data_IF_233269360019
#
_entry.id   IF_233269360019
#
_cell.length_a   1.000
_cell.length_b   1.000
_cell.length_c   1.000
_cell.angle_alpha   90.00
_cell.angle_beta   90.00
_cell.angle_gamma   90.00
#
_symmetry.space_group_name_H-M   'P 1'
#
loop_
_entity.id
_entity.type
_entity.pdbx_description
1 polymer ?
#
# COMPACT_ATOMS: atom_id res chain seq x y z
N UNK A 1 50.68 5.72 18.50
CA UNK A 1 49.42 5.61 17.52
C UNK A 1 48.62 4.13 17.63
N UNK A 2 47.89 4.28 17.86
CA UNK A 2 47.00 2.66 18.14
C UNK A 2 46.49 2.68 16.27
N UNK A 3 46.78 1.68 15.54
CA UNK A 3 46.46 1.64 14.47
C UNK A 3 44.70 1.20 14.21
N UNK A 4 44.12 1.43 13.54
CA UNK A 4 42.64 0.98 13.33
C UNK A 4 42.93 -0.47 12.94
N UNK A 5 43.95 -0.83 12.49
CA UNK A 5 43.73 -2.50 12.02
C UNK A 5 44.19 -3.15 13.25
N UNK A 6 44.41 -2.97 14.49
CA UNK A 6 44.67 -3.44 15.40
C UNK A 6 43.46 -3.90 16.42
N UNK A 7 42.35 -3.77 16.06
CA UNK A 7 40.76 -3.74 16.83
C UNK A 7 40.27 -4.80 16.22
N UNK A 8 39.73 -5.61 17.12
CA UNK A 8 38.87 -6.41 16.55
C UNK A 8 37.80 -5.83 15.93
N UNK A 9 37.41 -6.49 14.53
CA UNK A 9 35.92 -6.35 13.93
C UNK A 9 34.84 -6.41 14.56
N UNK A 10 34.17 -6.03 14.87
CA UNK A 10 32.54 -6.30 15.99
C UNK A 10 31.79 -6.64 13.97
N UNK A 11 31.40 -8.23 14.87
CA UNK A 11 30.53 -8.72 13.53
C UNK A 11 28.64 -8.37 13.91
N UNK A 12 28.74 -7.73 14.96
CA UNK A 12 27.25 -7.32 15.65
C UNK A 12 26.71 -6.32 16.03
N UNK A 13 26.49 -5.56 14.66
CA UNK A 13 26.32 -3.53 15.30
C UNK A 13 24.91 -3.85 15.65
N UNK A 14 24.93 -2.87 16.86
CA UNK A 14 24.45 -3.05 17.56
C UNK A 14 23.64 -1.72 18.14
N UNK A 15 22.13 -1.23 17.82
CA UNK A 15 21.74 0.58 17.68
C UNK A 15 22.57 1.57 18.84
N UNK A 16 22.59 0.85 20.05
CA UNK A 16 23.96 1.49 20.82
C UNK A 16 25.42 1.71 20.42
N UNK A 17 25.89 1.16 19.23
CA UNK A 17 27.38 1.07 19.43
C UNK A 17 27.69 2.68 19.01
N UNK A 18 28.42 3.64 19.19
CA UNK A 18 29.26 4.22 18.32
C UNK A 18 30.65 4.55 17.73
N UNK A 19 30.35 5.45 16.36
CA UNK A 19 31.77 5.53 15.89
C UNK A 19 32.08 7.06 16.06
N UNK A 20 33.00 7.27 15.64
CA UNK A 20 33.87 8.37 15.29
C UNK A 20 33.33 9.06 14.26
N UNK A 21 33.15 10.11 14.61
CA UNK A 21 33.39 11.01 12.92
C UNK A 21 33.20 12.38 13.45
N UNK A 22 33.62 13.62 12.14
CA UNK A 22 33.44 14.98 12.67
C UNK A 22 31.94 15.91 12.17
N UNK A 23 31.66 17.15 13.02
CA UNK A 23 30.68 17.56 12.36
C UNK A 23 31.03 18.49 11.02
N UNK A 24 30.58 19.53 10.60
CA UNK A 24 30.88 20.02 9.49
C UNK A 24 31.10 21.23 9.66
N UNK A 25 31.39 21.89 11.23
CA UNK A 25 32.20 22.29 11.74
C UNK A 25 33.87 22.16 11.62
N UNK A 26 33.88 20.86 11.63
CA UNK A 26 35.40 19.75 11.81
C UNK A 26 35.40 19.31 13.46
N UNK A 27 34.88 19.85 14.39
CA UNK A 27 34.25 19.19 15.87
C UNK A 27 34.09 17.56 15.53
N UNK A 28 35.14 17.12 16.37
CA UNK A 28 35.05 15.20 16.41
C UNK A 28 34.18 15.07 17.67
N UNK A 29 33.04 14.13 17.02
CA UNK A 29 32.31 13.57 17.87
C UNK A 29 31.94 12.35 17.64
N UNK A 30 31.39 11.97 18.66
CA UNK A 30 30.25 10.04 18.64
C UNK A 30 29.05 10.31 18.15
N UNK A 31 28.87 9.39 17.21
CA UNK A 31 27.65 9.42 16.46
C UNK A 31 27.07 7.62 16.89
N UNK A 32 25.58 7.67 17.34
CA UNK A 32 25.11 6.68 17.52
C UNK A 32 24.88 5.79 16.39
N UNK A 33 24.77 4.63 16.44
CA UNK A 33 24.57 4.11 15.25
C UNK A 33 22.75 4.44 14.88
N UNK A 34 22.10 4.16 15.95
CA UNK A 34 20.74 4.60 15.98
C UNK A 34 20.15 6.27 14.96
N UNK A 35 20.98 6.75 15.56
CA UNK A 35 21.26 8.23 14.86
C UNK A 35 21.53 8.43 13.58
N UNK A 36 22.77 7.34 12.90
CA UNK A 36 22.77 7.36 11.78
C UNK A 36 22.08 6.52 10.92
N UNK A 37 21.75 5.29 11.44
CA UNK A 37 20.24 4.76 10.66
C UNK A 37 19.34 5.77 10.20
N UNK A 38 18.77 6.59 11.85
CA UNK A 38 17.37 7.45 11.44
C UNK A 38 17.62 8.60 10.25
N UNK A 39 19.33 8.87 10.33
CA UNK A 39 19.65 9.99 9.16
C UNK A 39 19.49 9.46 7.72
N UNK A 40 19.89 8.40 7.69
CA UNK A 40 20.22 7.50 6.45
C UNK A 40 18.36 7.15 5.91
N UNK A 41 17.77 6.68 6.70
CA UNK A 41 16.21 6.50 6.86
C UNK A 41 15.19 8.06 6.26
N UNK A 42 15.89 8.93 6.54
CA UNK A 42 15.57 10.22 6.35
C UNK A 42 15.65 10.64 4.89
N UNK A 43 16.92 10.62 4.90
CA UNK A 43 17.85 10.48 3.58
C UNK A 43 17.24 9.97 2.47
N UNK A 44 17.30 9.03 2.40
CA UNK A 44 17.04 7.67 1.72
C UNK A 44 15.41 7.20 1.38
N UNK A 45 14.43 8.41 1.77
CA UNK A 45 12.96 8.57 1.81
C UNK A 45 12.63 9.17 0.51
N UNK A 46 14.01 9.00 -0.64
CA UNK A 46 13.59 9.52 -1.68
C UNK A 46 12.96 8.31 -2.85
N UNK A 47 11.46 8.13 -2.23
CA UNK A 47 10.42 7.26 -2.54
C UNK A 47 10.41 6.95 -4.02
N UNK A 48 10.76 5.64 -4.37
CA UNK A 48 10.01 5.50 -5.67
C UNK A 48 8.76 6.55 -5.96
N UNK A 49 9.05 7.42 -7.29
CA UNK A 49 8.12 8.16 -7.86
C UNK A 49 6.58 7.61 -7.40
N UNK A 50 5.67 8.38 -6.64
CA UNK A 50 4.47 8.02 -6.25
C UNK A 50 4.01 7.70 -4.46
N UNK A 51 5.12 7.07 -3.91
CA UNK A 51 5.26 6.89 -2.49
C UNK A 51 5.56 8.00 -1.90
N UNK A 52 4.82 7.99 -0.77
CA UNK A 52 4.79 8.45 0.65
C UNK A 52 5.03 8.38 1.61
N UNK A 53 6.13 8.08 2.15
CA UNK A 53 6.55 7.82 3.37
C UNK A 53 6.29 8.91 4.92
N UNK A 54 5.60 8.02 5.67
CA UNK A 54 5.39 8.54 7.39
C UNK A 54 5.81 7.73 8.21
N UNK A 55 5.99 8.15 9.66
CA UNK A 55 6.19 7.47 10.77
C UNK A 55 5.07 6.95 11.10
N UNK A 56 4.00 6.37 12.09
CA UNK A 56 3.43 6.11 12.36
C UNK A 56 3.66 6.92 13.93
N UNK A 57 2.45 7.81 14.41
CA UNK A 57 2.65 8.33 15.92
C UNK A 57 1.00 7.70 16.35
N UNK A 58 0.90 7.14 17.32
CA UNK A 58 -0.48 7.16 18.15
C UNK A 58 -1.54 8.21 18.62
N UNK A 59 -2.29 8.68 18.44
CA UNK A 59 -3.19 9.80 18.87
C UNK A 59 -3.17 10.72 19.69
N UNK A 60 -2.12 10.36 20.75
CA UNK A 60 -1.92 10.99 21.86
C UNK A 60 -0.98 11.70 22.16
N UNK A 61 -0.11 12.14 21.05
CA UNK A 61 1.26 13.10 19.95
C UNK A 61 2.08 13.08 21.01
N UNK A 62 2.11 11.75 21.86
CA UNK A 62 3.30 11.25 22.91
C UNK A 62 4.04 12.41 23.62
N UNK A 63 3.51 13.70 24.10
CA UNK A 63 3.99 14.30 24.95
C UNK A 63 4.35 15.44 24.17
N UNK A 64 4.15 15.67 22.33
CA UNK A 64 4.33 16.92 22.15
C UNK A 64 3.31 17.73 21.80
N UNK A 65 2.24 17.74 22.19
CA UNK A 65 1.35 18.62 22.37
C UNK A 65 0.41 19.19 20.98
N UNK A 66 0.89 18.59 19.71
CA UNK A 66 0.65 18.91 18.80
C UNK A 66 1.33 17.55 17.66
N UNK A 67 0.44 17.26 16.34
CA UNK A 67 1.07 16.50 15.78
C UNK A 67 2.60 17.05 14.60
N UNK A 68 3.55 16.02 14.81
CA UNK A 68 4.79 16.21 14.27
C UNK A 68 4.34 16.31 12.18
N UNK A 69 5.02 17.19 11.59
CA UNK A 69 4.95 16.99 10.15
C UNK A 69 5.98 16.08 10.18
N UNK A 70 5.54 14.64 9.08
CA UNK A 70 5.89 13.49 8.27
C UNK A 70 5.37 12.50 9.03
N UNK A 71 4.62 12.75 10.17
CA UNK A 71 3.57 11.42 10.68
C UNK A 71 2.40 11.11 10.09
N UNK A 72 1.95 9.98 10.17
CA UNK A 72 0.23 9.31 10.07
C UNK A 72 -0.09 8.95 11.56
N UNK A 73 -1.68 9.10 11.43
CA UNK A 73 -2.04 8.48 13.25
C UNK A 73 -3.72 7.98 12.68
N UNK A 74 -4.26 7.80 13.82
CA UNK A 74 -5.69 7.17 13.70
C UNK A 74 -5.99 8.35 14.39
N UNK A 75 -7.25 8.76 13.91
CA UNK A 75 -8.27 9.04 14.40
C UNK A 75 -8.90 8.60 15.62
N UNK A 76 -9.27 7.06 16.14
CA UNK A 76 -9.83 6.88 17.27
C UNK A 76 -8.97 6.05 18.47
N UNK A 77 -8.21 7.21 18.53
CA UNK A 77 -7.83 7.01 20.23
C UNK A 77 -7.02 6.49 20.55
N UNK A 78 -5.30 6.56 20.23
CA UNK A 78 -4.51 6.29 20.79
C UNK A 78 -3.79 5.03 21.46
N UNK A 79 -3.56 4.11 20.33
CA UNK A 79 -3.29 2.76 20.53
C UNK A 79 -1.95 2.89 19.72
N UNK A 80 -1.08 2.34 20.86
CA UNK A 80 0.48 1.84 20.22
C UNK A 80 0.51 1.16 19.53
N UNK A 81 -0.36 0.22 18.57
CA UNK A 81 -0.66 -1.14 18.03
C UNK A 81 -1.95 -1.07 17.19
N UNK A 82 -2.10 -0.75 16.00
CA UNK A 82 -3.18 -1.17 15.20
C UNK A 82 -3.42 -1.61 14.34
N UNK A 83 -4.27 -2.88 14.58
CA UNK A 83 -4.42 -4.01 13.21
C UNK A 83 -4.82 -3.46 11.86
N UNK A 84 -4.23 -3.58 10.45
CA UNK A 84 -4.57 -3.54 8.85
C UNK A 84 -5.93 -3.43 8.77
N UNK A 85 -6.42 -4.83 9.38
CA UNK A 85 -7.33 -4.92 9.34
C UNK A 85 -8.83 -4.14 9.88
N UNK A 86 -8.78 -3.19 10.33
CA UNK A 86 -9.10 -2.71 11.64
C UNK A 86 -9.37 -0.65 11.20
N UNK A 87 -8.15 -0.50 10.22
CA UNK A 87 -8.08 0.76 9.50
C UNK A 87 -9.50 1.41 9.01
N UNK A 88 -10.50 2.64 9.24
CA UNK A 88 -11.19 2.86 8.41
C UNK A 88 -11.01 4.98 8.39
N UNK A 89 -10.06 4.94 9.07
CA UNK A 89 -9.89 6.84 8.92
C UNK A 89 -8.17 6.67 9.17
N UNK A 90 -7.22 7.40 8.54
CA UNK A 90 -5.85 7.60 8.59
C UNK A 90 -6.08 9.35 8.74
N UNK A 91 -4.82 9.94 9.18
CA UNK A 91 -4.52 11.64 9.40
C UNK A 91 -3.60 11.20 8.73
N UNK A 92 -2.89 11.90 7.96
CA UNK A 92 -1.44 12.27 6.83
C UNK A 92 -1.34 13.15 7.43
N UNK A 93 0.12 13.71 7.39
CA UNK A 93 1.06 15.00 7.11
C UNK A 93 0.76 15.18 5.82
N UNK A 94 0.50 16.49 5.44
CA UNK A 94 1.17 17.26 4.15
C UNK A 94 2.07 17.39 4.05
N UNK A 95 3.10 17.02 4.74
CA UNK A 95 4.48 16.79 4.32
C UNK A 95 5.17 15.28 4.77
N UNK A 96 5.47 14.51 3.64
CA UNK A 96 6.14 13.16 4.06
C UNK A 96 7.44 13.33 4.78
N UNK A 97 7.76 12.45 5.78
CA UNK A 97 8.52 12.11 6.60
C UNK A 97 9.94 12.35 6.10
N UNK A 98 10.92 13.20 6.46
CA UNK A 98 12.14 13.98 5.67
C UNK A 98 11.96 14.53 4.67
N UNK A 99 10.53 15.33 4.54
CA UNK A 99 10.48 16.27 3.80
C UNK A 99 10.00 17.53 4.04
N UNK A 100 10.36 18.93 3.93
CA UNK A 100 9.83 20.15 3.48
C UNK A 100 9.49 20.93 2.45
N UNK A 101 9.20 19.56 2.23
CA UNK A 101 7.83 19.86 0.49
C UNK A 101 6.69 19.34 0.78
N UNK A 102 5.34 20.37 0.51
CA UNK A 102 3.94 19.79 0.58
C UNK A 102 3.32 18.43 -0.56
N UNK A 103 3.25 17.48 -0.28
CA UNK A 103 2.67 16.30 -1.02
C UNK A 103 0.84 16.60 -1.20
N UNK A 104 0.40 17.30 -0.73
CA UNK A 104 -1.09 17.97 -0.93
C UNK A 104 -1.39 17.45 -2.21
N UNK A 105 -0.71 17.62 -3.77
CA UNK A 105 -1.43 17.50 -5.41
C UNK A 105 -1.41 16.21 -5.18
N UNK A 106 -0.58 15.19 -4.65
CA UNK A 106 -0.36 13.61 -4.74
C UNK A 106 -1.33 13.11 -4.30
N UNK A 107 -1.51 13.39 -2.86
CA UNK A 107 -2.38 12.86 -1.71
C UNK A 107 -3.87 13.43 -2.48
N UNK A 108 -4.44 13.91 -3.14
CA UNK A 108 -5.25 14.69 -3.74
C UNK A 108 -5.61 14.13 -4.75
N UNK A 109 -4.54 12.93 -5.51
CA UNK A 109 -4.78 11.97 -6.00
C UNK A 109 -5.17 11.13 -5.65
N UNK A 110 -5.05 10.37 -4.61
CA UNK A 110 -5.36 9.51 -4.00
C UNK A 110 -7.19 9.16 -4.07
N UNK A 111 -7.81 9.94 -4.28
CA UNK A 111 -8.89 9.85 -4.08
C UNK A 111 -9.88 8.93 -4.93
N UNK A 112 -10.45 8.25 -4.48
CA UNK A 112 -11.08 6.91 -4.83
C UNK A 112 -10.25 5.89 -5.82
N UNK A 113 -9.19 6.08 -5.62
CA UNK A 113 -8.10 5.20 -6.02
C UNK A 113 -7.70 3.90 -4.95
N UNK A 114 -7.47 2.94 -4.99
CA UNK A 114 -6.93 2.20 -4.04
C UNK A 114 -5.13 2.20 -3.76
N UNK A 115 -5.06 2.15 -2.03
CA UNK A 115 -3.52 2.46 -1.94
C UNK A 115 -3.35 1.34 -1.08
N UNK A 116 -2.00 0.84 -1.06
CA UNK A 116 -1.70 0.21 -0.55
C UNK A 116 -0.36 1.27 0.62
N UNK A 117 -0.67 0.44 2.49
CA UNK A 117 -0.09 1.07 3.32
C UNK A 117 0.94 -0.07 4.30
N UNK A 118 2.21 0.06 3.64
CA UNK A 118 2.84 -1.35 3.96
C UNK A 118 3.82 -0.59 4.80
N UNK A 119 4.68 -1.45 6.37
CA UNK A 119 5.53 -1.20 6.48
C UNK A 119 7.00 -1.41 5.86
N UNK A 120 7.91 -0.15 5.90
CA UNK A 120 9.10 -0.12 5.15
C UNK A 120 9.92 -1.08 5.41
N UNK A 121 10.37 -1.66 6.51
CA UNK A 121 11.35 -2.79 6.76
C UNK A 121 10.26 -4.39 6.97
N UNK A 122 9.24 -4.28 7.22
CA UNK A 122 8.28 -5.58 6.87
C UNK A 122 7.28 -5.49 6.15
N UNK A 123 7.84 -6.08 4.70
CA UNK A 123 6.87 -5.74 3.32
C UNK A 123 5.43 -6.68 3.58
N UNK A 124 5.53 -7.85 4.19
CA UNK A 124 4.27 -8.51 5.49
C UNK A 124 3.50 -8.32 5.88
N UNK A 125 3.61 -7.07 6.51
CA UNK A 125 3.01 -5.79 7.42
C UNK A 125 2.06 -5.29 6.53
N UNK A 126 0.85 -5.25 6.03
CA UNK A 126 0.56 -3.97 5.00
C UNK A 126 -1.10 -3.76 4.86
N UNK A 127 -1.50 -3.13 4.44
CA UNK A 127 -3.35 -3.42 3.85
C UNK A 127 -3.62 -2.17 2.93
N UNK A 128 -4.49 -2.93 1.73
CA UNK A 128 -4.93 -2.38 0.78
C UNK A 128 -6.54 -1.55 0.92
N UNK A 129 -6.08 -0.77 0.82
CA UNK A 129 -7.36 0.55 1.25
C UNK A 129 -8.15 1.20 -0.19
N UNK A 130 -9.23 1.25 0.01
CA UNK A 130 -10.00 2.26 -1.06
C UNK A 130 -10.07 3.68 -0.03
N UNK A 131 -9.40 4.87 -1.06
CA UNK A 131 -9.49 6.23 -0.63
C UNK A 131 -11.06 6.52 -0.72
N UNK A 132 -11.92 6.84 0.56
CA UNK A 132 -13.38 7.09 -0.46
C UNK A 132 -13.58 8.81 -0.14
N UNK A 133 -12.63 9.41 0.79
CA UNK A 133 -12.73 10.69 0.56
C UNK A 133 -10.99 11.29 1.46
N UNK A 134 -11.23 12.46 1.19
CA UNK A 134 -10.30 13.40 1.79
C UNK A 134 -10.54 14.77 2.24
N UNK A 135 -10.14 14.61 3.32
CA UNK A 135 -10.46 16.52 3.96
C UNK A 135 -9.20 16.74 4.38
N UNK A 136 -9.18 18.34 4.45
CA UNK A 136 -8.16 18.68 5.28
C UNK A 136 -8.87 18.90 7.10
N UNK A 137 -7.55 19.28 7.69
CA UNK A 137 -8.22 19.13 9.41
C UNK A 137 -8.08 20.86 9.32
N UNK A 138 -9.38 20.74 10.19
CA UNK A 138 -9.97 21.83 10.70
C UNK A 138 -9.33 22.92 11.57
N UNK A 139 -8.11 21.98 12.70
CA UNK A 139 -7.61 22.54 13.51
C UNK A 139 -6.17 22.61 13.43
N UNK A 140 -5.80 21.67 12.38
CA UNK A 140 -4.19 21.34 11.89
C UNK A 140 -4.12 20.86 10.68
N UNK A 141 -4.33 22.13 9.59
CA UNK A 141 -4.55 22.43 8.10
C UNK A 141 -2.96 22.19 7.95
N UNK A 142 -2.08 21.21 8.89
CA UNK A 142 -0.87 20.27 7.66
C UNK A 142 -1.17 19.16 8.00
N UNK A 143 -2.86 18.87 8.04
CA UNK A 143 -2.65 17.40 8.19
C UNK A 143 -4.34 17.15 7.06
N UNK A 144 -4.37 15.91 6.57
CA UNK A 144 -5.28 15.41 6.13
C UNK A 144 -6.01 13.93 6.76
N UNK A 145 -7.48 14.33 6.73
CA UNK A 145 -8.25 12.80 7.20
C UNK A 145 -8.13 11.96 5.91
N UNK A 146 -8.13 10.77 5.62
CA UNK A 146 -8.44 10.12 4.73
C UNK A 146 -9.52 8.87 5.23
N UNK A 147 -10.73 8.77 4.81
CA UNK A 147 -11.26 7.88 5.36
C UNK A 147 -11.00 6.63 3.68
N UNK A 148 -10.98 5.12 4.47
CA UNK A 148 -10.77 4.23 3.77
C UNK A 148 -11.82 2.86 4.22
N UNK A 149 -11.36 2.47 3.13
CA UNK A 149 -12.11 1.06 3.21
C UNK A 149 -11.54 -0.14 2.62
N UNK A 150 -11.24 -1.40 3.64
CA UNK A 150 -10.47 -1.94 3.50
C UNK A 150 -11.03 -3.36 1.85
N UNK A 151 -10.09 -3.23 1.00
CA UNK A 151 -10.05 -4.08 0.06
C UNK A 151 -10.12 -5.59 -0.02
N UNK A 152 -11.69 -6.32 0.15
CA UNK A 152 -11.43 -7.32 0.14
C UNK A 152 -10.82 -7.45 2.29
N UNK A 153 -10.21 -8.84 1.89
CA UNK A 153 -9.25 -9.10 2.96
C UNK A 153 -7.84 -9.01 2.66
N UNK A 154 -7.98 -8.07 2.01
CA UNK A 154 -6.42 -7.41 2.10
C UNK A 154 -4.90 -6.79 2.90
N UNK A 155 -5.19 -7.54 4.22
CA UNK A 155 -4.68 -6.92 5.01
C UNK A 155 -4.08 -7.85 6.05
N UNK A 156 -2.71 -7.89 6.63
CA UNK A 156 -2.04 -8.64 7.55
C UNK A 156 -0.91 -7.60 8.57
N UNK A 157 -1.08 -7.96 9.57
CA UNK A 157 0.01 -7.49 10.90
C UNK A 157 -0.65 -6.29 11.20
N UNK A 158 0.25 -5.10 11.80
CA UNK A 158 -0.03 -3.64 12.50
C UNK A 158 0.85 -3.17 12.29
N UNK A 159 0.15 -1.78 12.49
CA UNK A 159 0.72 -0.44 12.67
C UNK A 159 1.82 -0.59 13.80
N UNK A 160 2.35 -0.37 14.43
CA UNK A 160 3.29 0.14 15.72
C UNK A 160 3.74 1.36 15.69
N UNK A 161 3.46 1.73 16.81
CA UNK A 161 3.86 3.13 17.37
C UNK A 161 5.46 3.66 16.92
N UNK A 162 5.64 4.65 16.13
CA UNK A 162 7.21 5.16 15.93
C UNK A 162 8.06 4.13 14.73
N UNK A 163 7.20 3.22 13.73
CA UNK A 163 8.23 2.30 12.73
C UNK A 163 7.68 3.35 11.12
N UNK A 164 8.28 2.93 10.67
CA UNK A 164 7.92 3.74 9.33
C UNK A 164 7.33 2.81 8.70
N UNK A 165 6.20 3.91 7.66
CA UNK A 165 5.25 3.13 6.53
C UNK A 165 5.00 4.09 5.31
N UNK A 166 5.01 3.43 4.46
CA UNK A 166 5.10 3.72 2.83
C UNK A 166 3.26 3.76 2.27
N UNK A 167 3.25 4.87 1.93
CA UNK A 167 1.19 5.02 1.28
C UNK A 167 1.87 4.90 -0.40
N UNK A 168 1.24 4.15 -0.89
CA UNK A 168 1.27 4.35 -3.14
C UNK A 168 -0.27 3.66 -3.12
N UNK A 169 0.19 4.23 -4.30
CA UNK A 169 -1.19 3.84 -4.74
C UNK A 169 -0.94 1.94 -5.62
N UNK A 170 -1.80 1.61 -5.32
CA UNK A 170 -1.90 0.39 -5.61
C UNK A 170 -2.85 0.14 -7.07
N UNK A 171 -2.43 -0.50 -8.00
CA UNK A 171 -2.94 -0.76 -9.26
C UNK A 171 -3.35 -2.07 -8.98
N UNK A 172 -4.48 -3.12 -8.52
CA UNK A 172 -4.32 -4.41 -9.07
C UNK A 172 -3.84 -4.72 -10.44
N UNK A 173 -3.32 -4.95 -10.76
CA UNK A 173 -2.45 -5.59 -12.38
C UNK A 173 -4.17 -6.11 -12.85
N UNK A 174 -4.41 -5.79 -14.23
CA UNK A 174 -5.28 -6.20 -15.41
C UNK A 174 -5.49 -7.79 -14.89
N UNK A 175 -6.12 -8.31 -14.19
CA UNK A 175 -6.55 -9.20 -13.87
C UNK A 175 -7.05 -10.48 -15.10
N UNK A 176 -7.06 -11.22 -15.69
CA UNK A 176 -7.76 -11.75 -16.93
C UNK A 176 -8.18 -13.31 -16.31
N UNK A 177 -9.30 -13.84 -16.67
CA UNK A 177 -9.27 -15.05 -16.82
C UNK A 177 -10.19 -16.05 -17.76
N UNK A 178 -8.86 -17.20 -17.79
CA UNK A 178 -9.35 -17.92 -19.13
C UNK A 178 -10.23 -19.17 -18.69
N UNK A 179 -11.21 -19.53 -18.76
CA UNK A 179 -11.84 -20.67 -18.88
C UNK A 179 -10.86 -21.98 -19.08
N UNK A 180 -11.58 -23.43 -18.17
CA UNK A 180 -11.16 -24.94 -19.11
C UNK A 180 -11.81 -24.57 -20.23
N UNK A 181 -11.67 -25.78 -21.14
CA UNK A 181 -12.33 -25.95 -22.64
C UNK A 181 -14.03 -25.99 -21.64
N UNK A 182 -14.87 -25.05 -21.90
CA UNK A 182 -16.31 -26.01 -21.78
C UNK A 182 -16.98 -26.52 -22.94
N UNK A 183 -18.07 -27.23 -22.35
CA UNK A 183 -18.84 -27.45 -23.68
C UNK A 183 -20.32 -27.09 -23.55
N UNK A 184 -20.70 -26.29 -24.28
CA UNK A 184 -22.01 -25.67 -24.50
C UNK A 184 -23.08 -26.50 -25.20
N UNK A 185 -24.04 -26.22 -24.27
CA UNK A 185 -25.68 -27.13 -24.79
C UNK A 185 -26.37 -25.97 -25.44
N UNK A 186 -26.90 -26.35 -26.66
CA UNK A 186 -28.01 -25.45 -27.22
C UNK A 186 -28.71 -24.69 -25.92
N UNK A 187 -29.00 -23.70 -26.37
CA UNK A 187 -29.95 -22.21 -25.62
C UNK A 187 -29.41 -22.46 -23.99
N UNK A 188 -29.12 -22.83 -23.17
CA UNK A 188 -28.19 -23.35 -21.98
C UNK A 188 -27.64 -22.30 -21.93
N UNK A 189 -27.99 -21.54 -20.27
CA UNK A 189 -26.80 -20.56 -19.98
C UNK A 189 -25.85 -21.02 -19.09
N UNK A 190 -24.55 -20.87 -19.75
CA UNK A 190 -23.66 -21.83 -19.15
C UNK A 190 -22.78 -20.47 -18.05
N UNK A 191 -22.40 -20.68 -17.04
CA UNK A 191 -22.44 -19.96 -15.89
C UNK A 191 -21.02 -19.67 -15.76
N UNK A 192 -20.13 -18.62 -15.85
CA UNK A 192 -18.48 -18.75 -15.36
C UNK A 192 -18.42 -17.34 -14.58
N UNK A 193 -17.64 -18.50 -13.51
CA UNK A 193 -17.27 -17.49 -12.18
C UNK A 193 -15.77 -16.77 -12.80
N UNK A 194 -15.57 -15.55 -12.86
CA UNK A 194 -14.10 -15.03 -13.25
C UNK A 194 -14.01 -14.31 -11.45
N UNK A 195 -13.93 -14.44 -10.99
CA UNK A 195 -13.35 -13.40 -9.54
C UNK A 195 -13.05 -12.28 -9.65
N UNK A 196 -13.17 -11.19 -11.10
CA UNK A 196 -12.57 -10.03 -11.14
C UNK A 196 -12.62 -9.15 -10.69
N UNK A 197 -13.99 -9.17 -10.01
CA UNK A 197 -14.33 -7.69 -9.13
C UNK A 197 -14.96 -6.65 -9.92
N UNK A 198 -15.02 -7.31 -11.52
CA UNK A 198 -15.65 -5.76 -12.28
C UNK A 198 -16.53 -6.34 -13.26
N UNK A 199 -16.81 -6.19 -14.22
CA UNK A 199 -17.86 -6.32 -15.55
C UNK A 199 -16.90 -6.26 -16.77
N UNK A 200 -16.30 -7.43 -16.64
CA UNK A 200 -15.33 -7.58 -18.07
C UNK A 200 -15.51 -7.81 -19.34
N UNK A 201 -15.07 -7.33 -20.45
CA UNK A 201 -15.63 -7.80 -21.97
C UNK A 201 -15.20 -9.18 -22.03
N UNK A 202 -15.67 -9.79 -22.73
CA UNK A 202 -16.18 -11.50 -22.84
C UNK A 202 -15.65 -11.77 -23.87
N UNK A 203 -14.31 -12.54 -24.88
CA UNK A 203 -14.88 -13.47 -26.25
C UNK A 203 -14.62 -14.80 -25.79
N UNK A 204 -15.30 -15.41 -26.47
CA UNK A 204 -15.32 -17.01 -26.44
C UNK A 204 -14.95 -17.37 -27.91
N UNK A 205 -13.60 -18.42 -27.71
CA UNK A 205 -13.05 -19.26 -28.95
C UNK A 205 -13.62 -20.32 -28.91
N UNK A 206 -14.10 -20.97 -30.36
CA UNK A 206 -14.38 -22.38 -30.68
C UNK A 206 -13.12 -23.10 -30.45
N UNK A 207 -13.35 -24.13 -30.29
CA UNK A 207 -11.86 -25.41 -30.33
C UNK A 207 -11.33 -25.54 -32.02
N UNK A 208 -11.91 -24.56 -33.08
CA UNK A 208 -10.90 -24.29 -34.25
C UNK A 208 -10.31 -22.93 -34.08
N UNK A 209 -10.25 -22.48 -32.61
CA UNK A 209 -9.74 -20.41 -32.86
C UNK A 209 -10.58 -20.09 -33.05
N UNK A 210 -12.04 -19.45 -33.84
CA UNK A 210 -12.71 -18.57 -34.29
C UNK A 210 -13.48 -18.36 -33.11
N UNK A 211 -13.54 -16.87 -33.10
CA UNK A 211 -14.30 -16.12 -32.09
C UNK A 211 -15.70 -16.31 -33.35
N UNK A 212 -16.79 -16.42 -31.70
CA UNK A 212 -18.13 -16.91 -31.42
C UNK A 212 -18.69 -16.19 -30.35
N UNK A 213 -19.77 -15.39 -31.25
CA UNK A 213 -20.76 -14.88 -30.33
C UNK A 213 -22.12 -15.12 -30.03
N UNK A 214 -21.87 -15.16 -28.62
CA UNK A 214 -23.20 -15.83 -28.15
C UNK A 214 -24.09 -14.12 -26.80
N UNK A 215 -25.18 -14.51 -26.42
CA UNK A 215 -25.44 -13.71 -25.47
C UNK A 215 -24.77 -13.95 -24.36
N UNK A 216 -24.83 -13.02 -23.63
CA UNK A 216 -23.50 -12.65 -22.38
C UNK A 216 -24.42 -11.67 -21.53
N UNK A 217 -24.69 -12.78 -20.25
CA UNK A 217 -25.41 -11.52 -19.50
C UNK A 217 -23.85 -11.73 -17.68
N UNK A 218 -23.76 -10.32 -17.54
CA UNK A 218 -23.26 -10.24 -16.18
C UNK A 218 -24.16 -10.56 -15.15
N UNK A 219 -23.78 -11.40 -13.99
CA UNK A 219 -24.88 -11.67 -13.01
C UNK A 219 -23.97 -10.91 -11.63
N UNK A 220 -23.04 -11.08 -11.61
CA UNK A 220 -22.24 -9.97 -10.46
C UNK A 220 -21.08 -10.02 -11.09
N UNK A 221 -20.22 -9.14 -10.36
CA UNK A 221 -18.84 -8.57 -10.78
C UNK A 221 -17.78 -9.53 -10.83
N UNK A 222 -18.41 -10.92 -10.53
CA UNK A 222 -17.22 -11.61 -10.32
C UNK A 222 -17.85 -13.10 -11.06
N UNK A 223 -19.01 -13.08 -11.81
CA UNK A 223 -19.78 -14.09 -12.40
C UNK A 223 -20.61 -13.61 -13.62
N UNK A 224 -20.73 -14.21 -14.74
CA UNK A 224 -21.78 -14.03 -15.87
C UNK A 224 -21.83 -15.39 -16.34
N UNK A 225 -22.77 -15.16 -17.34
CA UNK A 225 -23.46 -16.27 -18.37
C UNK A 225 -23.08 -16.13 -19.77
N UNK A 226 -23.21 -17.25 -20.53
CA UNK A 226 -23.03 -17.21 -21.72
C UNK A 226 -24.11 -17.76 -22.31
N UNK A 227 -24.39 -17.69 -23.43
CA UNK A 227 -25.53 -18.62 -24.17
C UNK A 227 -25.79 -18.64 -25.45
N UNK A 228 -25.49 -20.03 -26.00
CA UNK A 228 -25.48 -20.09 -27.67
C UNK A 228 -26.62 -21.12 -28.38
N UNK A 229 -26.77 -20.74 -29.36
CA UNK A 229 -27.92 -21.46 -30.03
C UNK A 229 -27.73 -22.58 -30.53
N UNK A 230 -26.44 -23.51 -30.22
CA UNK A 230 -25.77 -24.41 -30.94
C UNK A 230 -24.96 -25.22 -29.76
N UNK A 231 -24.53 -26.04 -29.88
CA UNK A 231 -24.01 -26.55 -28.90
C UNK A 231 -22.64 -27.29 -29.42
N UNK A 232 -21.52 -26.51 -28.96
CA UNK A 232 -19.69 -26.70 -29.01
C UNK A 232 -19.06 -26.71 -27.90
N UNK A 233 -17.86 -27.06 -28.06
CA UNK A 233 -16.55 -26.36 -27.26
C UNK A 233 -16.31 -25.37 -27.48
N UNK A 234 -15.93 -24.56 -26.33
CA UNK A 234 -15.13 -23.68 -26.43
C UNK A 234 -14.29 -23.21 -25.23
N UNK A 235 -13.38 -22.15 -25.01
CA UNK A 235 -13.02 -21.49 -24.48
C UNK A 235 -13.37 -19.86 -23.99
N UNK A 236 -13.34 -19.47 -22.70
CA UNK A 236 -14.04 -18.34 -22.26
C UNK A 236 -13.17 -17.42 -21.92
N UNK A 237 -12.38 -16.27 -22.63
CA UNK A 237 -11.65 -15.27 -22.54
C UNK A 237 -12.28 -14.48 -21.82
N UNK A 238 -11.93 -13.45 -20.77
CA UNK A 238 -12.42 -12.25 -19.44
C UNK A 238 -11.41 -11.43 -19.18
N UNK A 239 -11.56 -10.57 -20.02
CA UNK A 239 -10.41 -9.15 -19.35
C UNK A 239 -11.44 -8.18 -18.76
#
# INVERSE_FOLDING_TARGET
MARISTYELDTTVQTTDKFLGSNADGTVKNFKMSDVSKYLKATNSAGVGGQLAFIYHDSNNNGFGTRQPGTITFDAGGAAVVAFSGITTIKISKFPNGSSNSAVSLINTLLNTNVIISDTEDQDQFGVYKVTAINQDSDETSFYDLSLTLVGSLANGNLNNLESYSISIFTAGDKNFVSNQLNFSAGAAQTITHNLGKFPSVTVVDSNGKQVIGEVQHTSINALTVTFQNAFAAKVYVN
#
